data_IF_591500721909
#
_entry.id   IF_591500721909
#
_cell.length_a   1.000
_cell.length_b   1.000
_cell.length_c   1.000
_cell.angle_alpha   90.00
_cell.angle_beta   90.00
_cell.angle_gamma   90.00
#
_symmetry.space_group_name_H-M   'P 1'
#
loop_
_entity.id
_entity.type
_entity.pdbx_description
1 polymer ?
#
# COMPACT_ATOMS: atom_id res chain seq x y z
N UNK A 1 -2.10 13.74 -2.37
CA UNK A 1 -1.90 13.13 -0.79
C UNK A 1 -2.16 11.73 -0.84
N UNK A 2 -1.71 11.49 -2.29
CA UNK A 2 -2.50 9.56 -2.13
C UNK A 2 -1.54 8.64 -2.47
N UNK A 3 -0.21 8.82 -2.39
CA UNK A 3 0.74 8.15 -2.63
C UNK A 3 1.37 7.34 -1.52
N UNK A 4 0.98 6.36 -1.24
CA UNK A 4 1.20 5.48 0.26
C UNK A 4 0.89 4.06 -0.20
N UNK A 5 2.16 3.87 0.73
CA UNK A 5 1.33 1.66 1.35
C UNK A 5 0.30 1.70 2.63
N UNK A 6 -0.65 1.17 2.06
CA UNK A 6 -1.74 0.83 2.80
C UNK A 6 -2.00 -0.61 3.49
N UNK A 7 -2.12 -1.15 4.59
CA UNK A 7 -2.56 -2.42 5.09
C UNK A 7 -3.40 -2.43 5.30
N UNK A 8 -4.62 -3.92 4.91
CA UNK A 8 -5.69 -4.20 5.04
C UNK A 8 -5.65 -5.28 6.81
N UNK A 9 -6.18 -5.28 7.52
CA UNK A 9 -7.16 -6.18 8.32
C UNK A 9 -5.82 -7.62 8.73
N UNK A 10 -5.80 -7.90 7.10
CA UNK A 10 -5.27 -8.81 7.46
C UNK A 10 -3.78 -8.89 7.44
N UNK A 11 -3.03 -8.10 7.45
CA UNK A 11 -1.90 -7.76 7.37
C UNK A 11 -1.14 -7.55 6.21
N UNK A 12 -1.71 -7.74 5.11
CA UNK A 12 -1.16 -7.16 3.60
C UNK A 12 -0.93 -5.53 3.35
N UNK A 13 0.10 -5.42 2.85
CA UNK A 13 0.20 -3.95 2.45
C UNK A 13 -0.32 -4.34 0.92
N UNK A 14 -0.54 -2.56 0.48
CA UNK A 14 -0.72 -2.51 -1.03
C UNK A 14 -0.34 -1.14 -1.23
N UNK A 15 -0.53 -0.68 -2.63
CA UNK A 15 -0.66 0.78 -2.65
C UNK A 15 -1.95 1.05 -2.59
N UNK A 16 -2.20 2.56 -2.38
CA UNK A 16 -3.57 3.12 -2.03
C UNK A 16 -4.61 2.56 -3.20
N UNK A 17 -4.13 3.12 -4.47
CA UNK A 17 -5.01 2.90 -5.57
C UNK A 17 -5.25 1.51 -6.09
N UNK A 18 -4.34 0.65 -5.70
CA UNK A 18 -4.40 -0.93 -5.94
C UNK A 18 -5.50 -1.33 -4.93
N UNK A 19 -5.60 -1.25 -3.93
CA UNK A 19 -6.18 -1.49 -2.67
C UNK A 19 -7.49 -1.02 -2.77
N UNK A 20 -7.40 0.53 -3.10
CA UNK A 20 -8.91 0.80 -3.57
C UNK A 20 -9.58 0.45 -4.44
N UNK A 21 -8.77 0.27 -5.54
CA UNK A 21 -9.55 -0.30 -6.91
C UNK A 21 -9.93 -1.86 -6.87
N UNK A 22 -9.12 -2.61 -5.94
CA UNK A 22 -9.57 -4.20 -5.93
C UNK A 22 -10.63 -4.28 -5.04
N UNK A 23 -10.38 -3.66 -3.74
CA UNK A 23 -12.01 -3.50 -3.22
C UNK A 23 -13.30 -2.87 -3.54
N UNK A 24 -13.07 -1.67 -4.70
CA UNK A 24 -14.53 -1.33 -5.14
C UNK A 24 -14.88 -2.54 -5.80
N UNK A 25 -14.16 -3.72 -7.35
CA UNK A 25 -14.27 -4.36 -8.21
C UNK A 25 -14.45 -5.48 -6.81
N UNK A 26 -13.91 -5.88 -5.65
CA UNK A 26 -14.57 -7.14 -4.96
C UNK A 26 -14.00 -6.76 -3.40
N UNK A 27 -14.84 -6.95 -2.26
CA UNK A 27 -14.25 -7.12 -1.03
C UNK A 27 -13.85 -7.90 -0.35
N UNK A 28 -12.14 -7.92 -1.23
CA UNK A 28 -11.53 -9.53 -0.37
C UNK A 28 -9.99 -8.90 -1.02
N UNK A 29 -9.37 -9.46 0.14
CA UNK A 29 -7.94 -9.62 0.08
C UNK A 29 -7.28 -9.97 -1.51
N UNK A 30 -6.27 -9.39 -2.07
CA UNK A 30 -6.00 -9.91 -3.25
C UNK A 30 -4.96 -11.26 -3.32
N UNK A 31 -4.94 -11.36 -1.79
CA UNK A 31 -3.52 -11.80 -1.49
C UNK A 31 -4.17 -13.05 -0.66
N UNK A 32 -4.99 -13.10 0.33
CA UNK A 32 -5.53 -14.29 1.27
C UNK A 32 -6.89 -14.38 1.50
N UNK A 33 -8.13 -13.58 0.15
CA UNK A 33 -9.00 -13.97 -0.10
C UNK A 33 -10.14 -13.77 1.10
N UNK A 34 -9.15 -13.31 2.40
CA UNK A 34 -9.88 -12.21 3.36
C UNK A 34 -10.69 -10.60 3.00
N UNK A 35 -12.40 -11.18 3.57
CA UNK A 35 -13.44 -10.02 3.81
C UNK A 35 -13.21 -8.78 3.90
N UNK A 36 -12.64 -7.94 3.51
CA UNK A 36 -12.42 -6.38 3.98
C UNK A 36 -13.89 -5.41 3.48
N UNK A 37 -13.98 -6.01 4.72
CA UNK A 37 -15.54 -4.88 5.38
C UNK A 37 -15.81 -3.54 4.27
N UNK A 38 -15.03 -2.58 4.69
CA UNK A 38 -14.80 -1.37 5.01
C UNK A 38 -13.60 -1.31 4.45
N UNK A 39 -13.51 0.22 3.56
CA UNK A 39 -11.86 0.71 3.49
C UNK A 39 -11.72 1.42 4.27
N UNK A 40 -12.52 2.07 5.14
CA UNK A 40 -11.92 2.28 6.93
C UNK A 40 -10.92 1.22 7.43
N UNK A 41 -11.06 0.57 6.90
CA UNK A 41 -10.33 -0.51 7.66
C UNK A 41 -8.46 -0.41 7.31
N UNK A 42 -8.34 0.51 6.24
CA UNK A 42 -7.02 0.51 5.87
C UNK A 42 -6.30 1.18 6.74
N UNK A 43 -5.27 0.76 6.99
CA UNK A 43 -3.77 1.55 7.76
C UNK A 43 -2.95 2.09 7.05
N UNK A 44 -2.38 3.11 7.26
CA UNK A 44 -1.48 3.64 6.47
C UNK A 44 0.27 2.91 7.04
N UNK A 45 0.65 2.14 6.02
CA UNK A 45 1.90 1.41 6.49
C UNK A 45 2.97 2.74 6.78
N UNK A 46 3.57 2.86 7.75
CA UNK A 46 4.20 4.64 7.61
C UNK A 46 5.75 3.66 7.48
N UNK A 47 6.02 2.68 7.81
CA UNK A 47 7.23 1.76 8.21
C UNK A 47 7.90 1.42 6.29
N UNK A 48 6.68 1.14 6.11
CA UNK A 48 6.61 0.39 4.30
C UNK A 48 7.17 1.92 3.51
N UNK A 49 6.33 2.90 3.61
CA UNK A 49 6.14 4.21 2.97
C UNK A 49 7.74 5.00 3.48
N UNK A 50 8.17 5.06 4.44
CA UNK A 50 10.29 5.24 4.93
C UNK A 50 10.75 4.37 4.16
N UNK A 51 10.26 3.24 3.75
CA UNK A 51 11.21 2.03 3.09
C UNK A 51 11.26 2.46 1.89
N UNK A 52 10.63 2.86 1.40
CA UNK A 52 10.31 3.11 -0.30
C UNK A 52 10.60 4.72 -0.17
N UNK A 53 10.17 5.71 0.59
CA UNK A 53 11.08 6.94 0.09
C UNK A 53 12.50 6.75 0.44
N UNK A 54 13.26 6.15 1.36
CA UNK A 54 14.71 5.76 1.56
C UNK A 54 15.43 5.19 -0.50
N UNK A 55 14.28 4.33 -0.40
CA UNK A 55 14.71 3.55 -1.49
C UNK A 55 14.71 4.32 -2.51
N UNK A 56 13.62 5.05 -2.98
CA UNK A 56 13.58 6.61 -3.80
C UNK A 56 14.68 7.52 -3.72
N UNK A 57 14.86 8.03 -2.73
CA UNK A 57 16.26 8.81 -2.31
C UNK A 57 17.54 8.05 -3.33
N UNK A 58 18.07 6.96 -2.46
CA UNK A 58 19.12 5.82 -3.02
C UNK A 58 19.16 5.92 -4.63
N UNK A 59 18.01 5.80 -5.46
CA UNK A 59 18.12 6.12 -6.88
C UNK A 59 17.94 7.17 -7.63
N UNK A 60 17.73 8.74 -6.77
CA UNK A 60 18.23 9.48 -7.57
C UNK A 60 19.69 9.95 -7.37
N UNK A 61 20.26 9.47 -6.43
CA UNK A 61 21.68 10.00 -5.87
C UNK A 61 22.25 8.97 -6.56
N UNK A 62 22.19 7.44 -7.41
CA UNK A 62 22.62 7.33 -8.37
C UNK A 62 22.16 7.36 -9.68
N UNK A 63 21.25 8.09 -10.30
CA UNK A 63 21.31 8.55 -11.44
C UNK A 63 22.10 9.94 -11.64
N UNK A 64 22.39 10.26 -10.70
CA UNK A 64 23.16 11.98 -10.80
C UNK A 64 24.80 11.60 -10.50
N UNK A 65 25.17 10.34 -10.81
CA UNK A 65 26.43 9.62 -11.37
C UNK A 65 26.20 8.54 -12.34
#
# INVERSE_FOLDING_TARGET
>A
MTEGAYMTKCGYSFCYKCIHQSLEDNNRCPKCNYVVDNIDHLYPNFLVNELILKQKQRFEEKRIF
#
